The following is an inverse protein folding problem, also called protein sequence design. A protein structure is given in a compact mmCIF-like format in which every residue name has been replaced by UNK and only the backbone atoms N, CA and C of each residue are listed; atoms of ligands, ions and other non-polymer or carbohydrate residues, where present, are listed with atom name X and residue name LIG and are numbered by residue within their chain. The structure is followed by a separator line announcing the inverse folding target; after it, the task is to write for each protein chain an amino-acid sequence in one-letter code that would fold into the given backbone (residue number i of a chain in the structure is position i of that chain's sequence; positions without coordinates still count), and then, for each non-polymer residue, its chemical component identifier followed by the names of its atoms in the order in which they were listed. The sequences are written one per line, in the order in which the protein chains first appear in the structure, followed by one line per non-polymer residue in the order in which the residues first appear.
data_IF_732504912963
#
_entry.id   IF_732504912963
#
_cell.length_a   1.000
_cell.length_b   1.000
_cell.length_c   1.000
_cell.angle_alpha   90.00
_cell.angle_beta   90.00
_cell.angle_gamma   90.00
#
_symmetry.space_group_name_H-M   'P 1'
#
loop_
_entity.id
_entity.type
_entity.pdbx_description
1 polymer ?
#
# COMPACT_ATOMS: atom_id res chain seq x y z
N UNK A 1 48.70 6.60 37.15
CA UNK A 1 47.33 7.62 37.62
C UNK A 1 46.84 8.46 36.53
N UNK A 2 45.80 7.53 35.38
CA UNK A 2 44.53 7.93 35.88
C UNK A 2 44.04 9.63 35.71
N UNK A 3 42.72 9.35 34.68
CA UNK A 3 41.65 10.02 34.17
C UNK A 3 41.28 9.41 32.82
N UNK A 4 40.71 8.75 32.62
CA UNK A 4 38.90 8.33 32.99
C UNK A 4 38.44 9.47 32.11
N UNK A 5 37.79 7.92 31.31
CA UNK A 5 36.71 8.35 29.86
C UNK A 5 35.36 9.07 30.46
N UNK A 6 35.19 10.56 29.58
CA UNK A 6 33.68 10.70 29.62
C UNK A 6 32.83 10.47 28.50
N UNK A 7 31.70 9.37 28.49
CA UNK A 7 31.21 8.85 28.05
C UNK A 7 30.05 9.89 27.99
N UNK A 8 29.15 9.75 27.03
CA UNK A 8 28.05 10.99 26.83
C UNK A 8 27.03 10.87 28.04
N UNK A 9 26.24 10.95 28.80
CA UNK A 9 25.39 11.00 30.03
C UNK A 9 23.94 10.53 28.72
N UNK A 10 23.61 9.62 28.53
CA UNK A 10 21.83 9.94 27.78
C UNK A 10 21.08 10.27 28.86
N UNK A 11 20.43 11.26 29.25
CA UNK A 11 19.32 11.56 30.03
C UNK A 11 17.97 10.55 29.36
N UNK A 12 17.65 9.85 30.33
CA UNK A 12 16.24 9.14 30.60
C UNK A 12 15.11 9.98 30.40
N UNK A 13 14.44 9.83 29.15
CA UNK A 13 13.18 10.24 28.81
C UNK A 13 11.90 9.92 29.97
N UNK A 14 11.46 11.05 30.26
CA UNK A 14 10.66 11.45 31.54
C UNK A 14 8.99 10.97 31.25
N UNK A 15 8.80 10.07 32.78
CA UNK A 15 7.56 9.00 32.61
C UNK A 15 6.31 10.18 32.50
N UNK A 16 5.65 10.28 31.80
CA UNK A 16 4.43 10.69 31.30
C UNK A 16 3.28 9.87 32.44
N UNK A 17 2.74 9.97 33.26
CA UNK A 17 1.80 9.51 34.26
C UNK A 17 0.51 10.85 34.37
N UNK A 18 -0.81 10.41 33.93
CA UNK A 18 -1.69 10.91 34.39
C UNK A 18 -2.33 12.05 35.19
N UNK A 19 -3.62 12.25 34.42
CA UNK A 19 -4.85 12.57 35.53
C UNK A 19 -6.06 12.67 34.71
N UNK A 20 -7.24 11.72 35.25
CA UNK A 20 -8.74 12.61 34.80
C UNK A 20 -9.55 13.56 34.40
N UNK A 21 -10.48 14.32 34.11
CA UNK A 21 -11.29 15.04 34.09
C UNK A 21 -12.70 14.70 34.80
N UNK A 22 -13.10 14.85 35.74
CA UNK A 22 -14.21 14.26 36.23
C UNK A 22 -14.99 15.34 36.34
N UNK A 23 -16.18 16.05 36.24
CA UNK A 23 -17.23 16.49 36.90
C UNK A 23 -18.69 15.86 36.52
N UNK A 24 -18.97 15.87 37.94
CA UNK A 24 -20.64 15.06 38.04
C UNK A 24 -21.09 16.46 38.49
N UNK A 25 -22.59 16.39 37.83
CA UNK A 25 -23.53 17.53 38.24
C UNK A 25 -25.13 16.52 38.08
N UNK A 26 -25.41 16.15 39.47
CA UNK A 26 -26.72 15.74 40.22
C UNK A 26 -27.44 16.02 39.88
N UNK A 27 -29.12 15.60 39.50
CA UNK A 27 -30.28 16.56 39.60
C UNK A 27 -31.82 15.61 38.84
N UNK A 28 -33.12 15.13 39.49
CA UNK A 28 -33.74 13.74 39.50
C UNK A 28 -34.81 13.81 39.13
N UNK A 29 -35.68 13.11 39.03
CA UNK A 29 -36.89 12.57 39.44
C UNK A 29 -38.10 12.79 38.14
N UNK A 30 -39.23 12.19 37.85
CA UNK A 30 -40.23 10.93 38.52
C UNK A 30 -40.75 10.04 36.87
N UNK A 31 -40.78 9.63 36.85
CA UNK A 31 -42.44 7.98 37.18
C UNK A 31 -43.27 8.35 35.70
N UNK A 32 -43.90 7.31 35.34
CA UNK A 32 -44.95 7.14 35.08
C UNK A 32 -45.18 5.39 34.05
N UNK A 33 -44.99 4.84 34.97
CA UNK A 33 -46.02 3.56 33.76
C UNK A 33 -47.42 3.66 33.20
N UNK A 34 -47.24 3.03 31.84
CA UNK A 34 -48.71 3.33 31.17
C UNK A 34 -49.02 2.26 30.43
N UNK A 35 -49.67 0.67 30.78
CA UNK A 35 -49.80 0.01 29.84
C UNK A 35 -50.93 0.18 28.95
N UNK A 36 -51.30 0.19 27.85
CA UNK A 36 -52.13 0.61 26.89
C UNK A 36 -52.49 -0.51 25.54
N UNK A 37 -53.28 -1.89 25.89
CA UNK A 37 -53.57 -2.34 24.27
C UNK A 37 -54.75 -1.72 23.75
N UNK A 38 -55.03 -1.74 22.48
CA UNK A 38 -55.62 -2.01 21.52
C UNK A 38 -55.49 -2.02 20.27
N UNK A 39 -56.50 -3.17 19.77
CA UNK A 39 -56.32 -3.67 18.51
C UNK A 39 -57.53 -2.75 17.77
N UNK A 40 -57.03 -2.52 16.75
CA UNK A 40 -57.97 -1.63 15.59
C UNK A 40 -57.76 -1.61 14.19
N UNK A 41 -58.27 -2.04 13.49
CA UNK A 41 -58.67 -3.22 11.83
C UNK A 41 -59.10 -2.14 10.69
N UNK A 42 -58.45 -1.51 9.91
CA UNK A 42 -58.68 -1.14 8.10
C UNK A 42 -58.79 -0.16 8.18
N UNK A 43 -57.60 0.22 6.67
CA UNK A 43 -57.83 1.77 6.40
C UNK A 43 -57.22 1.75 4.95
N UNK A 44 -57.49 2.07 3.89
CA UNK A 44 -56.92 1.61 2.47
C UNK A 44 -55.99 2.77 1.95
N UNK A 45 -55.21 2.62 0.55
CA UNK A 45 -54.73 3.57 0.19
C UNK A 45 -54.17 4.63 0.63
N UNK A 46 -52.52 4.71 -0.53
CA UNK A 46 -51.79 6.21 -0.17
C UNK A 46 -50.82 5.22 -1.18
N UNK A 47 -50.53 5.43 -2.58
CA UNK A 47 -49.90 5.84 -3.61
C UNK A 47 -48.27 6.12 -3.13
N UNK A 48 -47.41 4.90 -3.96
CA UNK A 48 -46.16 6.12 -4.19
C UNK A 48 -44.92 6.14 -3.55
N UNK A 49 -43.77 4.77 -3.97
CA UNK A 49 -42.53 5.15 -3.18
C UNK A 49 -41.87 4.64 -4.85
N UNK A 50 -40.65 5.12 -5.57
CA UNK A 50 -40.23 4.86 -6.44
C UNK A 50 -38.94 4.22 -5.33
N UNK A 51 -38.98 2.79 -5.93
CA UNK A 51 -37.47 2.37 -6.01
C UNK A 51 -36.55 2.53 -6.62
N UNK A 52 -35.73 3.94 -5.86
CA UNK A 52 -34.12 4.24 -6.54
C UNK A 52 -33.58 2.83 -6.44
N UNK A 53 -33.47 1.92 -7.57
CA UNK A 53 -32.20 1.35 -7.93
C UNK A 53 -30.95 2.04 -6.98
N UNK A 54 -29.95 1.98 -7.00
CA UNK A 54 -28.81 2.59 -6.48
C UNK A 54 -27.87 1.72 -7.25
N UNK A 55 -27.53 2.60 -8.71
CA UNK A 55 -26.98 2.17 -9.99
C UNK A 55 -25.63 2.52 -8.85
N UNK A 56 -24.71 1.27 -8.23
CA UNK A 56 -23.79 1.51 -7.73
C UNK A 56 -22.68 1.77 -9.30
N UNK A 57 -22.49 2.84 -9.54
CA UNK A 57 -21.39 3.68 -10.05
C UNK A 57 -20.77 2.93 -11.08
N UNK A 58 -20.62 2.46 -12.28
CA UNK A 58 -19.44 2.26 -12.99
C UNK A 58 -18.18 3.12 -12.82
N UNK A 59 -17.31 2.31 -12.04
CA UNK A 59 -16.04 2.83 -11.53
C UNK A 59 -15.28 3.02 -13.19
N UNK A 60 -15.24 4.00 -14.00
CA UNK A 60 -14.75 4.64 -14.92
C UNK A 60 -13.26 4.64 -14.45
N UNK A 61 -12.33 3.52 -15.09
CA UNK A 61 -11.13 2.76 -15.15
C UNK A 61 -10.24 4.05 -16.05
N UNK A 62 -9.76 4.96 -15.45
CA UNK A 62 -8.69 5.49 -16.32
C UNK A 62 -7.60 5.10 -16.68
N UNK A 63 -7.18 5.26 -18.06
CA UNK A 63 -5.85 4.85 -18.62
C UNK A 63 -4.52 5.45 -17.66
N UNK A 64 -4.21 4.22 -16.97
CA UNK A 64 -2.97 4.87 -16.17
C UNK A 64 -2.49 4.27 -14.64
N UNK A 65 -4.59 3.67 -14.33
CA UNK A 65 -4.25 2.87 -12.99
C UNK A 65 -3.90 2.13 -12.68
N UNK A 66 -2.61 2.01 -12.22
CA UNK A 66 -1.87 0.39 -11.61
C UNK A 66 -3.06 -0.73 -11.10
N UNK A 67 -3.20 -1.56 -11.06
CA UNK A 67 -4.03 -2.08 -10.57
C UNK A 67 -4.02 -2.45 -8.76
N UNK A 68 -4.55 -1.54 -8.28
CA UNK A 68 -4.53 -1.39 -6.50
C UNK A 68 -4.61 -2.68 -5.90
N UNK A 69 -5.16 -3.94 -6.40
CA UNK A 69 -4.88 -5.42 -5.15
C UNK A 69 -3.60 -5.72 -5.61
N UNK A 70 -3.13 -5.48 -7.04
CA UNK A 70 -1.81 -6.38 -7.69
C UNK A 70 -0.59 -5.17 -6.86
N UNK A 71 -0.65 -3.95 -6.88
CA UNK A 71 0.45 -3.23 -6.11
C UNK A 71 0.53 -3.32 -4.80
N UNK A 72 -0.62 -3.56 -3.86
CA UNK A 72 -0.26 -3.87 -2.60
C UNK A 72 -0.04 -5.27 -2.04
N UNK A 73 -0.39 -6.56 -3.28
CA UNK A 73 0.11 -7.78 -2.73
C UNK A 73 1.90 -7.99 -3.56
N UNK A 74 2.12 -6.58 -3.94
CA UNK A 74 3.44 -7.08 -4.72
C UNK A 74 4.64 -5.85 -3.90
N UNK A 75 3.83 -5.13 -3.15
CA UNK A 75 4.12 -3.58 -2.20
C UNK A 75 5.57 -4.20 -1.29
N UNK A 76 5.42 -5.48 -0.35
CA UNK A 76 6.22 -5.72 0.26
C UNK A 76 7.98 -6.10 -0.32
N UNK A 77 7.60 -6.88 -1.21
CA UNK A 77 8.81 -7.33 -2.40
C UNK A 77 9.32 -5.94 -2.89
N UNK A 78 8.83 -5.04 -3.03
CA UNK A 78 9.31 -3.65 -3.64
C UNK A 78 10.01 -3.12 -2.55
N UNK A 79 9.61 -2.41 -1.60
CA UNK A 79 10.13 -2.64 -0.28
C UNK A 79 11.25 -2.94 -0.02
N UNK A 80 11.59 -4.35 0.00
CA UNK A 80 12.33 -5.75 0.80
C UNK A 80 13.99 -5.01 -1.01
N UNK A 81 13.59 -5.28 -2.09
CA UNK A 81 14.10 -4.48 -2.64
C UNK A 81 14.71 -2.91 -2.76
N UNK A 82 14.06 -2.12 -2.91
CA UNK A 82 14.58 -0.95 -2.52
C UNK A 82 15.44 -0.79 -1.27
N UNK A 83 15.08 -1.18 -0.12
CA UNK A 83 15.84 -1.56 1.10
C UNK A 83 17.53 -1.94 0.46
N UNK A 84 17.42 -3.52 0.43
CA UNK A 84 18.49 -4.18 -0.18
C UNK A 84 19.35 -2.93 -1.33
N UNK A 85 18.96 -2.40 -1.92
CA UNK A 85 19.74 -1.49 -2.78
C UNK A 85 20.17 -0.83 -1.92
N UNK A 86 19.52 0.58 -1.15
CA UNK A 86 19.62 1.68 -0.27
C UNK A 86 20.22 1.49 1.13
N UNK A 87 20.31 0.18 1.73
CA UNK A 87 21.14 -0.73 2.97
C UNK A 87 20.07 0.31 3.96
N UNK A 88 19.83 1.83 3.58
CA UNK A 88 18.67 2.02 4.94
C UNK A 88 17.70 3.41 4.27
N UNK A 89 16.63 3.47 4.36
CA UNK A 89 15.64 4.83 3.62
C UNK A 89 14.56 5.03 5.11
N UNK A 90 14.11 6.06 4.59
CA UNK A 90 13.19 6.29 5.76
C UNK A 90 11.39 6.69 4.51
N UNK A 91 10.35 6.91 5.79
CA UNK A 91 8.92 6.52 4.74
C UNK A 91 8.88 7.21 3.52
N UNK A 92 8.90 8.51 3.88
CA UNK A 92 9.07 9.29 2.61
C UNK A 92 9.88 8.92 1.57
N UNK A 93 11.07 8.88 1.60
CA UNK A 93 12.04 8.17 0.73
C UNK A 93 11.56 7.46 -0.13
N UNK A 94 11.04 6.41 0.15
CA UNK A 94 10.26 5.04 0.16
C UNK A 94 9.19 5.45 -0.77
N UNK A 95 8.16 6.50 -0.28
CA UNK A 95 7.45 6.86 -1.02
C UNK A 95 7.53 7.27 -2.94
N UNK A 96 9.08 7.86 -2.18
CA UNK A 96 8.94 9.05 -3.67
C UNK A 96 10.08 7.68 -4.73
N UNK A 97 10.64 6.74 -4.04
CA UNK A 97 10.97 5.70 -4.84
C UNK A 97 10.41 4.75 -5.70
N UNK A 98 9.18 4.50 -5.09
CA UNK A 98 7.92 4.18 -5.60
C UNK A 98 7.50 4.62 -6.27
N UNK A 99 6.89 6.21 -6.58
CA UNK A 99 6.66 6.93 -7.19
C UNK A 99 7.35 6.84 -8.43
N UNK A 100 8.60 7.04 -8.64
CA UNK A 100 10.19 6.83 -9.73
C UNK A 100 10.00 5.87 -10.80
N UNK A 101 9.75 4.69 -10.12
CA UNK A 101 9.40 3.05 -10.33
C UNK A 101 7.94 2.86 -11.28
N UNK A 102 7.11 3.83 -11.11
CA UNK A 102 6.05 4.16 -11.84
C UNK A 102 5.06 3.43 -11.00
N UNK A 103 5.37 3.37 -9.83
CA UNK A 103 3.97 2.80 -8.74
C UNK A 103 3.40 4.20 -7.71
N UNK A 104 3.62 5.33 -8.20
CA UNK A 104 2.66 6.41 -7.94
C UNK A 104 1.89 6.23 -7.30
N UNK A 105 0.67 5.17 -7.47
CA UNK A 105 -0.81 5.03 -6.50
C UNK A 105 -0.29 4.75 -5.02
N UNK A 106 0.43 4.03 -4.46
CA UNK A 106 0.92 4.11 -3.57
C UNK A 106 1.04 5.11 -2.58
N UNK A 107 -0.10 5.75 -1.71
CA UNK A 107 0.07 6.12 -0.80
C UNK A 107 0.37 6.05 0.70
N UNK A 108 0.46 6.73 1.88
CA UNK A 108 1.28 6.50 3.00
C UNK A 108 0.46 5.49 4.07
N UNK A 109 -1.00 6.24 3.96
CA UNK A 109 -1.68 4.58 4.05
C UNK A 109 -2.19 3.62 3.89
N UNK A 110 -1.16 3.15 2.84
CA UNK A 110 -0.70 1.90 2.42
C UNK A 110 0.76 1.19 2.77
N UNK A 111 1.59 2.14 2.65
CA UNK A 111 2.84 1.63 2.66
C UNK A 111 3.18 1.26 4.10
N UNK A 112 2.75 2.22 5.38
CA UNK A 112 3.00 1.98 6.96
C UNK A 112 2.46 0.92 7.33
N UNK A 113 1.41 0.11 6.86
CA UNK A 113 0.82 -0.90 7.44
C UNK A 113 1.49 -1.78 6.69
N UNK A 114 1.87 -1.86 5.44
CA UNK A 114 3.03 -3.13 4.93
C UNK A 114 4.30 -3.00 5.50
N UNK A 115 5.06 -1.96 5.93
CA UNK A 115 6.71 -1.51 6.84
C UNK A 115 6.08 -2.19 8.13
N UNK A 116 5.21 -2.20 8.50
CA UNK A 116 4.58 -2.50 10.32
C UNK A 116 4.68 -4.21 9.59
N UNK A 117 3.92 -4.88 9.02
CA UNK A 117 3.84 -6.29 8.96
C UNK A 117 5.89 -6.54 8.59
N UNK A 118 6.36 -6.00 7.56
CA UNK A 118 7.77 -6.87 7.39
C UNK A 118 8.64 -6.17 9.01
N UNK A 119 8.54 -5.39 9.67
CA UNK A 119 8.71 -5.40 10.96
C UNK A 119 8.23 -6.55 11.96
N UNK A 120 7.38 -6.62 11.76
CA UNK A 120 6.54 -7.95 12.75
C UNK A 120 6.53 -9.23 11.95
N UNK A 121 7.46 -9.47 11.09
CA UNK A 121 8.14 -10.70 10.66
C UNK A 121 9.69 -10.81 10.78
N UNK A 122 10.17 -9.33 11.03
CA UNK A 122 11.67 -9.59 11.08
C UNK A 122 11.82 -9.57 10.20
N UNK A 123 11.45 -9.33 8.91
CA UNK A 123 12.31 -8.91 7.21
C UNK A 123 12.86 -7.39 7.58
N UNK A 124 12.76 -6.58 8.44
CA UNK A 124 12.91 -5.27 8.87
C UNK A 124 13.03 -4.62 9.71
N UNK A 125 14.19 -4.27 9.95
CA UNK A 125 14.57 -3.15 11.95
C UNK A 125 14.06 -1.89 11.68
N UNK A 126 13.51 -1.47 12.30
CA UNK A 126 13.75 0.45 12.61
C UNK A 126 14.62 0.79 13.64
N UNK A 127 15.39 1.53 12.63
CA UNK A 127 16.30 2.66 14.00
C UNK A 127 15.87 4.19 13.92
N UNK A 128 15.80 4.40 15.03
CA UNK A 128 15.41 6.13 15.22
C UNK A 128 16.70 6.98 14.97
N UNK A 129 16.71 7.76 13.90
CA UNK A 129 17.78 8.72 13.28
C UNK A 129 18.24 10.27 13.78
N UNK A 130 18.39 10.91 14.40
CA UNK A 130 18.33 12.15 15.01
C UNK A 130 18.09 12.89 13.24
N UNK A 131 16.72 13.70 13.52
CA UNK A 131 16.49 14.58 12.42
C UNK A 131 17.71 15.41 12.12
N UNK A 132 18.03 15.75 11.05
CA UNK A 132 18.66 17.34 10.61
C UNK A 132 17.98 18.54 11.13
N UNK A 133 18.18 18.87 12.20
CA UNK A 133 17.35 20.09 13.42
C UNK A 133 16.24 19.97 13.39
N UNK A 134 15.31 18.86 13.30
CA UNK A 134 14.17 18.23 13.59
C UNK A 134 13.71 16.81 14.89
N UNK A 135 12.67 16.69 14.65
CA UNK A 135 12.06 15.54 15.69
C UNK A 135 12.66 14.06 14.77
N UNK A 136 13.15 13.16 15.92
CA UNK A 136 13.19 12.23 15.17
C UNK A 136 12.64 11.17 13.72
N UNK A 137 13.21 10.32 13.45
CA UNK A 137 13.03 10.33 12.15
C UNK A 137 12.99 8.54 12.14
N UNK A 138 12.23 8.02 12.05
CA UNK A 138 12.47 6.24 11.93
C UNK A 138 12.94 5.66 10.34
N UNK A 139 13.93 5.39 10.63
CA UNK A 139 14.95 4.31 9.46
C UNK A 139 14.74 3.42 9.35
N UNK A 140 14.68 2.63 8.35
CA UNK A 140 14.11 0.81 8.26
C UNK A 140 15.36 0.82 7.48
N UNK A 141 15.74 -0.63 7.84
CA UNK A 141 16.89 -1.28 6.84
C UNK A 141 16.27 -3.17 7.09
N UNK A 142 16.78 -3.30 6.18
CA UNK A 142 16.81 -4.91 5.42
C UNK A 142 17.71 -5.71 6.32
N UNK A 143 17.27 -6.90 7.03
CA UNK A 143 17.40 -8.11 8.26
C UNK A 143 18.10 -9.26 7.25
N UNK A 144 19.29 -10.26 7.48
CA UNK A 144 19.43 -11.52 6.76
C UNK A 144 18.21 -12.16 6.66
N UNK A 145 17.25 -11.70 7.51
CA UNK A 145 16.06 -12.91 7.16
C UNK A 145 14.92 -12.03 6.40
N UNK A 146 14.75 -10.75 5.81
CA UNK A 146 14.73 -9.90 4.97
C UNK A 146 15.26 -10.04 3.66
N UNK A 147 16.21 -10.29 3.30
CA UNK A 147 17.37 -10.75 2.17
C UNK A 147 16.95 -11.83 1.68
N UNK A 148 17.39 -12.69 2.68
CA UNK A 148 16.70 -14.80 2.09
C UNK A 148 14.94 -14.63 1.52
N UNK A 149 14.34 -13.77 2.50
CA UNK A 149 12.79 -13.71 2.00
C UNK A 149 12.79 -12.98 0.77
N UNK A 150 13.63 -11.55 0.42
CA UNK A 150 13.41 -11.23 -0.96
C UNK A 150 14.25 -12.14 -1.97
N UNK A 151 15.43 -12.80 -1.54
CA UNK A 151 15.29 -13.82 -3.12
C UNK A 151 14.51 -14.87 -3.21
N UNK A 152 13.68 -15.00 -2.21
CA UNK A 152 12.53 -16.22 -2.65
C UNK A 152 11.08 -15.55 -3.28
N UNK A 153 11.02 -14.99 -2.75
CA UNK A 153 9.92 -13.66 -3.49
C UNK A 153 10.12 -13.09 -4.47
N UNK A 154 11.64 -12.96 -5.21
CA UNK A 154 11.94 -12.55 -6.29
C UNK A 154 12.01 -13.98 -7.40
N UNK A 155 12.18 -14.95 -7.08
CA UNK A 155 11.97 -16.23 -8.07
C UNK A 155 10.69 -16.39 -7.73
N UNK A 156 10.11 -16.53 -7.00
CA UNK A 156 8.42 -16.84 -7.07
C UNK A 156 7.92 -15.77 -8.26
N UNK A 157 7.82 -14.75 -8.00
CA UNK A 157 7.28 -13.54 -8.48
C UNK A 157 7.75 -13.55 -10.13
N UNK A 158 8.91 -13.86 -10.57
CA UNK A 158 9.31 -14.21 -12.03
C UNK A 158 8.32 -15.22 -12.76
N UNK A 159 8.33 -16.38 -11.78
CA UNK A 159 7.99 -17.54 -12.52
C UNK A 159 6.46 -17.33 -12.69
N UNK A 160 5.60 -16.53 -11.50
CA UNK A 160 4.38 -16.25 -11.28
C UNK A 160 3.92 -15.14 -12.72
N UNK A 161 4.93 -14.22 -12.61
CA UNK A 161 4.88 -12.81 -14.15
C UNK A 161 4.79 -13.92 -15.41
N UNK A 162 5.86 -14.81 -15.53
CA UNK A 162 5.84 -15.60 -16.42
C UNK A 162 4.46 -16.50 -17.18
N UNK A 163 4.16 -17.13 -15.95
CA UNK A 163 3.10 -17.60 -16.04
C UNK A 163 2.12 -17.33 -16.43
N UNK A 164 2.06 -15.88 -15.85
CA UNK A 164 0.58 -14.86 -16.27
C UNK A 164 0.52 -14.22 -17.53
N UNK A 165 2.19 -13.91 -18.18
CA UNK A 165 2.18 -13.13 -19.61
C UNK A 165 1.83 -14.03 -20.41
N UNK A 166 2.18 -15.58 -20.13
CA UNK A 166 1.86 -16.75 -21.36
C UNK A 166 0.81 -16.85 -21.31
N UNK A 167 -0.11 -17.13 -20.47
CA UNK A 167 -1.96 -17.27 -20.74
C UNK A 167 -2.67 -15.82 -20.92
N UNK A 168 -2.14 -15.00 -20.67
CA UNK A 168 -2.65 -13.65 -21.41
C UNK A 168 -2.14 -13.11 -22.94
N UNK A 169 -0.96 -13.81 -23.61
CA UNK A 169 -0.40 -13.92 -24.58
C UNK A 169 -0.03 -12.14 -24.62
N UNK A 170 0.72 -11.77 -23.38
CA UNK A 170 1.89 -10.45 -23.21
C UNK A 170 3.45 -10.91 -23.32
N UNK A 171 3.22 -12.74 -23.08
CA UNK A 171 4.58 -12.73 -23.46
C UNK A 171 4.48 -12.98 -25.20
N UNK A 172 4.37 -11.27 -26.00
CA UNK A 172 4.55 -11.52 -27.26
C UNK A 172 6.23 -11.95 -27.59
N UNK A 173 5.98 -13.21 -28.76
CA UNK A 173 7.70 -13.71 -29.04
C UNK A 173 7.77 -12.39 -29.84
N UNK A 174 8.99 -11.72 -29.30
CA UNK A 174 10.20 -10.97 -29.90
C UNK A 174 10.22 -11.64 -31.32
N UNK A 175 9.62 -11.40 -32.43
CA UNK A 175 9.68 -11.28 -33.69
C UNK A 175 10.70 -10.44 -34.63
N UNK A 176 12.07 -10.90 -34.37
CA UNK A 176 12.79 -10.21 -35.55
C UNK A 176 12.76 -10.72 -36.88
N UNK A 177 11.88 -11.05 -37.13
CA UNK A 177 11.37 -11.71 -38.46
C UNK A 177 10.58 -10.86 -39.07
N UNK A 178 9.83 -9.95 -38.57
CA UNK A 178 9.50 -8.45 -39.74
C UNK A 178 10.67 -7.40 -40.64
N UNK A 179 11.70 -8.46 -41.06
CA UNK A 179 12.35 -8.28 -42.18
C UNK A 179 11.29 -7.98 -43.51
N UNK A 180 10.66 -6.55 -43.32
CA UNK A 180 10.38 -5.99 -44.38
C UNK A 180 10.44 -6.75 -45.96
N UNK A 181 9.35 -7.16 -46.50
CA UNK A 181 10.21 -7.34 -47.78
C UNK A 181 10.16 -5.91 -48.26
N UNK A 182 11.18 -6.06 -49.03
CA UNK A 182 11.72 -4.80 -49.97
C UNK A 182 10.76 -4.98 -51.41
N UNK A 183 10.26 -3.81 -51.14
CA UNK A 183 9.65 -3.57 -52.92
C UNK A 183 10.54 -3.21 -53.58
N UNK A 184 11.26 -4.00 -54.32
CA UNK A 184 12.29 -3.41 -55.46
C UNK A 184 11.68 -4.12 -56.26
N UNK A 185 11.25 -2.96 -57.25
CA UNK A 185 10.44 -3.24 -58.42
C UNK A 185 11.95 -2.88 -59.27
N UNK A 186 11.57 -3.47 -60.39
CA UNK A 186 12.45 -2.85 -61.82
C UNK A 186 13.40 -4.23 -62.86
N UNK A 187 13.25 -4.34 -63.65
CA UNK A 187 12.80 -4.02 -65.36
C UNK A 187 12.64 -5.08 -65.80
N UNK A 188 11.92 -4.80 -67.37
CA UNK A 188 11.43 -5.63 -68.01
C UNK A 188 12.66 -5.84 -69.26
N UNK A 189 11.88 -7.33 -69.81
CA UNK A 189 12.84 -7.19 -71.30
C UNK A 189 12.47 -8.62 -71.69
N UNK A 190 11.24 -8.35 -72.81
CA UNK A 190 10.81 -8.90 -73.92
C UNK A 190 12.08 -8.44 -75.27
N UNK A 191 12.04 -9.33 -76.06
CA UNK A 191 11.15 -10.06 -76.90
C UNK A 191 11.37 -11.18 -77.73
N UNK A 192 10.69 -12.16 -78.24
CA UNK A 192 10.38 -12.88 -79.29
C UNK A 192 11.35 -13.93 -79.06
#
# INVERSE_FOLDING_TARGET
MAGEEGGPKIPKPPKATATPGTSTTTGPSTGGTGTGTGTGTAGSDATGTSTTGTGTAGTSTAPGTVHTAWTRAALPLCLLAILDTEKQSYGYALLNRLTTAGLGGVKAATLYPALTRLEEDGSVEIEWGAGEGGPGRKYYRITDAGRARLHHDRTAWAAFTHSVAALTGTDAPNDPGTARPTPHAAEPGEPT
#
